data_IF_338530121850
#
_entry.id   IF_338530121850
#
_cell.length_a   1.000
_cell.length_b   1.000
_cell.length_c   1.000
_cell.angle_alpha   90.00
_cell.angle_beta   90.00
_cell.angle_gamma   90.00
#
_symmetry.space_group_name_H-M   'P 1'
#
loop_
_entity.id
_entity.type
_entity.pdbx_description
1 polymer ?
#
# COMPACT_ATOMS: atom_id res chain seq x y z
N UNK A 1 -23.49 -33.14 -7.94
CA UNK A 1 -24.49 -33.02 -7.39
C UNK A 1 -25.04 -32.41 -6.12
N UNK A 2 -25.21 -31.26 -5.98
CA UNK A 2 -26.15 -30.55 -7.35
C UNK A 2 -25.50 -29.22 -7.70
N UNK A 3 -25.41 -28.89 -9.15
CA UNK A 3 -25.67 -27.55 -10.21
C UNK A 3 -26.13 -26.61 -9.56
N UNK A 4 -25.69 -25.64 -9.36
CA UNK A 4 -25.47 -24.06 -10.24
C UNK A 4 -24.44 -23.53 -10.43
N UNK A 5 -23.80 -23.35 -12.27
CA UNK A 5 -24.15 -22.33 -12.58
C UNK A 5 -24.69 -21.11 -12.45
N UNK A 6 -23.93 -20.08 -12.73
CA UNK A 6 -23.10 -19.72 -13.68
C UNK A 6 -23.42 -17.94 -13.92
N UNK A 7 -22.65 -16.89 -14.13
CA UNK A 7 -22.63 -15.46 -14.05
C UNK A 7 -21.48 -14.60 -14.26
N UNK A 8 -20.95 -14.98 -15.70
CA UNK A 8 -20.13 -13.74 -16.38
C UNK A 8 -20.44 -12.61 -16.49
N UNK A 9 -19.64 -11.54 -16.46
CA UNK A 9 -20.22 -9.80 -16.71
C UNK A 9 -18.87 -9.44 -16.57
N UNK A 10 -18.00 -9.32 -17.35
CA UNK A 10 -17.15 -8.44 -18.00
C UNK A 10 -17.20 -6.79 -18.78
N UNK A 11 -16.22 -5.78 -17.89
CA UNK A 11 -16.76 -4.65 -18.30
C UNK A 11 -15.02 -4.43 -17.90
N UNK A 12 -14.15 -4.28 -18.72
CA UNK A 12 -13.47 -3.60 -19.79
C UNK A 12 -12.38 -2.24 -18.81
N UNK A 13 -11.56 -2.11 -19.64
CA UNK A 13 -10.82 -0.89 -19.45
C UNK A 13 -9.89 0.02 -18.48
N UNK A 14 -8.98 -0.27 -17.76
CA UNK A 14 -8.32 0.41 -16.91
C UNK A 14 -6.86 0.69 -17.71
N UNK A 15 -6.44 1.28 -18.56
CA UNK A 15 -5.41 2.03 -19.03
C UNK A 15 -4.41 2.24 -18.00
N UNK A 16 -3.39 1.42 -17.81
CA UNK A 16 -2.33 1.60 -16.73
C UNK A 16 -1.82 3.53 -17.25
N UNK A 17 -1.91 4.39 -16.05
CA UNK A 17 -1.57 5.38 -15.73
C UNK A 17 0.11 5.30 -15.81
N UNK A 18 1.21 5.36 -16.61
CA UNK A 18 2.67 4.87 -16.18
C UNK A 18 2.70 6.38 -15.46
N UNK A 19 3.71 6.08 -14.26
CA UNK A 19 3.88 7.47 -13.45
C UNK A 19 4.85 8.09 -14.37
N UNK A 20 4.64 9.42 -14.29
CA UNK A 20 5.64 10.69 -15.09
C UNK A 20 6.71 10.80 -14.22
N UNK A 21 8.32 10.31 -15.14
CA UNK A 21 9.43 10.71 -14.29
C UNK A 21 9.75 11.78 -14.57
N UNK A 22 10.28 12.53 -13.76
CA UNK A 22 10.59 13.58 -13.51
C UNK A 22 12.15 13.70 -13.78
N UNK A 23 12.49 14.23 -14.93
CA UNK A 23 13.77 14.57 -15.71
C UNK A 23 14.46 15.72 -15.00
N UNK A 24 15.37 15.39 -13.95
CA UNK A 24 16.24 16.58 -13.37
C UNK A 24 17.80 16.61 -13.76
N UNK A 25 18.28 17.44 -13.94
CA UNK A 25 19.70 17.68 -14.21
C UNK A 25 20.51 18.20 -13.10
N UNK A 26 21.49 17.28 -12.50
CA UNK A 26 22.29 17.81 -11.51
C UNK A 26 23.31 18.14 -11.75
N UNK A 27 24.75 19.11 -12.43
CA UNK A 27 25.61 19.26 -12.83
C UNK A 27 25.75 18.79 -14.19
N UNK A 28 25.03 18.83 -14.91
CA UNK A 28 25.22 18.30 -16.47
C UNK A 28 25.35 16.38 -16.86
N UNK A 29 25.11 15.60 -15.50
CA UNK A 29 24.82 14.35 -15.80
C UNK A 29 22.93 13.66 -15.86
N UNK A 30 23.01 13.31 -16.40
CA UNK A 30 21.67 12.88 -16.05
C UNK A 30 22.06 11.77 -15.12
N UNK A 31 20.89 11.19 -14.35
CA UNK A 31 20.93 9.99 -13.41
C UNK A 31 19.41 10.16 -13.21
N UNK A 32 19.37 8.45 -13.16
CA UNK A 32 18.13 7.68 -13.35
C UNK A 32 17.61 7.99 -11.60
N UNK A 33 16.81 8.39 -10.88
CA UNK A 33 16.32 7.52 -9.40
C UNK A 33 15.59 6.27 -9.24
N UNK A 34 16.08 5.33 -8.97
CA UNK A 34 15.08 4.20 -8.68
C UNK A 34 15.14 4.42 -7.02
N UNK A 35 13.67 4.25 -6.92
CA UNK A 35 12.41 4.18 -5.70
C UNK A 35 12.96 3.69 -4.44
N UNK A 36 13.92 2.52 -4.98
CA UNK A 36 14.51 0.96 -4.04
C UNK A 36 15.64 1.27 -3.04
N UNK A 37 16.35 2.12 -3.07
CA UNK A 37 17.31 2.31 -2.00
C UNK A 37 17.41 2.37 -0.48
N UNK A 38 17.43 1.76 0.08
CA UNK A 38 17.43 1.78 1.72
C UNK A 38 17.99 2.88 2.48
N UNK A 39 16.83 3.57 3.44
CA UNK A 39 16.87 4.55 4.27
C UNK A 39 17.81 4.60 5.29
N UNK A 40 19.19 4.30 5.28
CA UNK A 40 20.29 4.14 6.36
C UNK A 40 21.26 5.11 5.88
N UNK A 41 21.36 6.35 5.31
CA UNK A 41 22.99 6.58 4.57
C UNK A 41 22.84 8.29 4.50
N UNK A 42 21.60 8.60 5.68
CA UNK A 42 21.61 10.60 5.55
C UNK A 42 21.27 10.83 6.89
N UNK A 43 21.92 10.27 8.18
CA UNK A 43 22.45 10.89 9.49
C UNK A 43 23.92 11.70 9.36
N UNK A 44 24.25 11.81 8.55
CA UNK A 44 26.08 12.88 8.59
C UNK A 44 25.89 14.02 7.56
N UNK A 45 25.07 14.88 7.19
CA UNK A 45 25.20 15.73 6.36
C UNK A 45 23.64 16.70 6.33
N UNK A 46 23.29 17.77 7.51
CA UNK A 46 22.79 18.66 8.31
C UNK A 46 23.64 20.04 8.50
N UNK A 47 24.50 20.47 8.09
CA UNK A 47 24.93 21.77 9.21
C UNK A 47 25.09 22.24 7.86
N UNK A 48 24.73 23.52 7.39
CA UNK A 48 24.85 24.63 6.67
C UNK A 48 23.42 25.02 6.25
N UNK A 49 22.87 25.94 7.27
CA UNK A 49 21.70 26.39 7.24
C UNK A 49 22.38 27.87 7.78
N UNK A 50 22.60 29.03 6.68
CA UNK A 50 22.89 29.86 7.04
C UNK A 50 22.27 31.20 6.39
N UNK A 51 21.08 31.94 6.96
CA UNK A 51 21.10 32.97 5.87
C UNK A 51 20.57 33.28 5.06
N UNK A 52 19.19 33.93 4.94
CA UNK A 52 18.57 34.82 4.42
C UNK A 52 17.49 35.25 4.65
N UNK A 53 17.74 37.10 5.84
CA UNK A 53 16.95 37.72 6.05
C UNK A 53 15.73 38.41 5.29
N UNK A 54 14.48 38.81 5.80
CA UNK A 54 14.50 39.95 5.94
C UNK A 54 12.96 39.96 6.51
N UNK A 55 12.87 40.84 7.60
CA UNK A 55 11.54 41.88 7.94
C UNK A 55 10.28 40.99 8.55
N UNK A 56 10.19 40.62 9.61
CA UNK A 56 8.44 40.77 10.57
C UNK A 56 8.98 42.04 11.53
N UNK A 57 8.81 43.09 11.16
CA UNK A 57 8.46 44.77 12.39
C UNK A 57 7.69 44.71 12.13
N UNK A 58 6.66 44.94 13.00
CA UNK A 58 5.34 45.77 13.29
C UNK A 58 3.95 45.27 13.21
N UNK A 59 3.45 44.57 14.25
CA UNK A 59 1.79 44.58 14.11
C UNK A 59 1.23 45.01 15.35
N UNK A 60 1.72 45.73 16.30
CA UNK A 60 1.40 45.80 17.61
C UNK A 60 1.31 47.33 17.79
N UNK A 61 1.33 47.98 16.22
CA UNK A 61 0.70 49.66 16.96
C UNK A 61 -0.49 49.94 16.07
N UNK A 62 -1.60 49.86 16.42
CA UNK A 62 -3.18 50.53 16.06
C UNK A 62 -4.22 50.36 17.17
N UNK A 63 -3.44 50.65 18.30
CA UNK A 63 -4.55 51.43 19.24
C UNK A 63 -3.89 52.07 20.32
N UNK A 64 -4.10 53.83 19.18
CA UNK A 64 -3.66 54.95 20.53
C UNK A 64 -4.32 55.86 19.25
N UNK A 65 -5.91 55.90 19.58
CA UNK A 65 -6.89 56.36 19.19
C UNK A 65 -7.35 57.03 20.39
N UNK A 66 -6.72 57.73 21.53
CA UNK A 66 -7.26 58.74 22.17
C UNK A 66 -6.27 59.58 22.59
N UNK A 67 -6.86 60.66 21.50
CA UNK A 67 -5.54 62.14 22.15
C UNK A 67 -6.72 63.29 20.98
N UNK A 68 -8.05 63.19 20.51
CA UNK A 68 -8.32 64.63 20.33
C UNK A 68 -9.35 65.40 20.80
N UNK A 69 -8.98 65.75 22.13
CA UNK A 69 -9.83 66.83 22.10
C UNK A 69 -9.68 67.90 23.39
N UNK A 70 -8.37 68.69 22.21
CA UNK A 70 -7.29 69.65 22.70
C UNK A 70 -7.62 70.81 21.14
N UNK A 71 -8.31 70.69 20.12
CA UNK A 71 -8.63 71.44 19.14
C UNK A 71 -10.23 72.19 19.33
N UNK A 72 -10.90 72.27 20.01
CA UNK A 72 -12.18 72.95 20.41
C UNK A 72 -11.79 74.22 21.36
N UNK A 73 -10.53 74.76 21.46
CA UNK A 73 -10.69 75.70 22.12
C UNK A 73 -10.00 76.92 21.44
N UNK A 74 -10.15 77.65 20.84
CA UNK A 74 -9.52 79.21 20.41
C UNK A 74 -10.33 79.50 19.11
N UNK A 75 -11.49 79.65 18.53
CA UNK A 75 -12.18 80.14 17.36
C UNK A 75 -12.60 81.29 18.59
N UNK A 76 -12.98 82.26 18.89
CA UNK A 76 -13.75 83.35 19.16
C UNK A 76 -14.29 84.37 18.12
N UNK A 77 -15.00 85.24 18.39
CA UNK A 77 -16.36 85.19 17.29
C UNK A 77 -16.36 86.33 16.64
N UNK A 78 -16.02 86.28 14.86
CA UNK A 78 -16.03 87.60 14.10
C UNK A 78 -17.41 87.31 13.62
N UNK A 79 -18.47 87.85 14.10
CA UNK A 79 -19.23 89.23 13.25
C UNK A 79 -19.04 89.65 12.16
N UNK A 80 -19.76 89.51 11.31
CA UNK A 80 -20.74 89.84 10.33
C UNK A 80 -19.44 89.83 8.72
N UNK A 81 -19.91 88.84 7.81
CA UNK A 81 -20.64 89.23 6.50
C UNK A 81 -21.24 88.41 5.79
N UNK A 82 -22.78 88.81 5.66
CA UNK A 82 -23.15 87.85 4.32
C UNK A 82 -22.28 88.10 3.40
N UNK A 83 -21.27 87.02 2.92
CA UNK A 83 -21.08 86.77 1.24
C UNK A 83 -21.74 85.94 1.14
N UNK A 84 -23.02 85.55 0.19
CA UNK A 84 -23.63 84.77 -0.35
C UNK A 84 -22.73 84.22 -1.10
N UNK A 85 -21.33 83.74 -1.04
CA UNK A 85 -20.74 82.99 -2.01
C UNK A 85 -21.28 81.69 -2.54
N UNK A 86 -22.49 81.71 -3.58
CA UNK A 86 -22.79 80.85 -4.46
C UNK A 86 -21.45 80.24 -5.01
N UNK A 87 -21.38 78.82 -4.14
CA UNK A 87 -20.13 78.25 -4.51
C UNK A 87 -20.86 77.08 -5.53
N UNK A 88 -20.56 77.96 -7.00
CA UNK A 88 -20.94 77.13 -8.09
C UNK A 88 -20.29 75.77 -8.37
N UNK A 89 -20.55 74.92 -8.22
CA UNK A 89 -20.78 73.60 -8.50
C UNK A 89 -18.52 73.73 -8.97
N UNK A 90 -18.27 73.45 -8.64
CA UNK A 90 -16.88 72.70 -9.88
C UNK A 90 -17.21 72.35 -10.80
N UNK A 91 -17.39 72.73 -12.05
CA UNK A 91 -17.33 71.75 -13.32
C UNK A 91 -16.26 71.17 -13.29
N UNK A 92 -16.07 70.02 -13.18
CA UNK A 92 -14.66 68.96 -13.38
C UNK A 92 -14.84 69.31 -15.08
N UNK A 93 -12.77 69.96 -15.20
CA UNK A 93 -12.76 70.20 -16.52
C UNK A 93 -12.55 68.93 -17.25
N UNK A 94 -12.79 68.87 -18.59
CA UNK A 94 -12.82 67.63 -19.44
C UNK A 94 -11.70 66.96 -18.96
N UNK A 95 -10.27 66.59 -18.33
CA UNK A 95 -9.23 66.17 -18.43
C UNK A 95 -9.51 65.77 -17.16
N UNK A 96 -10.02 66.14 -15.89
CA UNK A 96 -10.47 65.27 -14.83
C UNK A 96 -11.42 64.27 -14.49
N UNK A 97 -12.30 64.82 -16.27
CA UNK A 97 -13.43 63.32 -15.69
C UNK A 97 -12.60 62.02 -16.21
N UNK A 98 -11.98 62.41 -17.27
CA UNK A 98 -11.21 60.68 -18.54
C UNK A 98 -10.35 60.39 -17.48
N UNK A 99 -9.68 61.13 -16.30
CA UNK A 99 -8.81 60.32 -15.35
C UNK A 99 -9.30 59.56 -14.56
N UNK A 100 -10.90 60.10 -14.50
CA UNK A 100 -11.68 59.46 -13.07
C UNK A 100 -12.31 57.80 -13.93
N UNK A 101 -12.67 58.75 -14.27
CA UNK A 101 -13.13 57.13 -16.01
C UNK A 101 -12.28 56.26 -15.57
N UNK A 102 -11.20 56.58 -16.07
CA UNK A 102 -9.77 55.72 -15.91
C UNK A 102 -9.45 54.86 -14.62
N UNK A 103 -9.53 55.74 -13.63
CA UNK A 103 -9.08 54.44 -12.47
C UNK A 103 -10.15 53.92 -12.06
N UNK A 104 -12.02 54.66 -12.32
CA UNK A 104 -12.90 53.75 -11.99
C UNK A 104 -12.62 52.37 -12.70
N UNK A 105 -12.52 52.23 -14.29
CA UNK A 105 -11.81 50.97 -15.26
C UNK A 105 -11.00 50.24 -14.46
N UNK A 106 -9.37 50.57 -14.02
CA UNK A 106 -8.89 50.02 -13.14
C UNK A 106 -9.19 49.27 -11.73
N UNK A 107 -10.09 49.88 -11.36
CA UNK A 107 -10.43 49.81 -9.93
C UNK A 107 -11.57 48.44 -10.81
N UNK A 108 -12.45 48.71 -10.75
CA UNK A 108 -13.19 47.27 -11.75
C UNK A 108 -12.07 46.27 -12.29
N UNK A 109 -11.39 46.44 -13.19
CA UNK A 109 -10.38 45.37 -13.33
C UNK A 109 -9.57 44.78 -12.19
N UNK A 110 -9.41 45.38 -11.40
CA UNK A 110 -8.65 44.75 -9.98
C UNK A 110 -10.08 43.77 -9.50
N UNK A 111 -10.95 44.44 -9.17
CA UNK A 111 -12.09 43.70 -8.58
C UNK A 111 -12.56 42.27 -9.24
N UNK A 112 -12.49 42.46 -10.50
CA UNK A 112 -12.63 40.86 -11.62
C UNK A 112 -11.27 40.62 -11.18
N UNK A 113 -10.41 40.49 -10.91
CA UNK A 113 -9.27 39.70 -10.72
C UNK A 113 -9.19 39.27 -9.24
N UNK A 114 -9.67 39.96 -8.40
CA UNK A 114 -9.85 39.40 -6.89
C UNK A 114 -10.87 38.59 -7.05
N UNK A 115 -12.10 38.61 -7.81
CA UNK A 115 -13.32 37.22 -7.82
C UNK A 115 -12.64 36.20 -8.28
N UNK A 116 -12.10 36.25 -9.40
CA UNK A 116 -11.09 35.16 -10.11
C UNK A 116 -10.15 34.56 -9.50
N UNK A 117 -9.76 35.29 -8.52
CA UNK A 117 -8.52 34.47 -7.58
C UNK A 117 -9.16 34.00 -6.47
N UNK A 118 -10.29 34.46 -5.75
CA UNK A 118 -11.40 34.17 -4.99
C UNK A 118 -11.46 33.02 -5.49
N UNK A 119 -12.58 32.17 -6.76
CA UNK A 119 -12.61 31.16 -7.34
C UNK A 119 -11.46 29.99 -7.44
N UNK A 120 -10.25 30.66 -7.54
CA UNK A 120 -9.29 29.61 -7.71
C UNK A 120 -8.78 29.17 -6.50
N UNK A 121 -8.72 29.94 -5.62
CA UNK A 121 -8.53 29.50 -4.25
C UNK A 121 -9.52 28.74 -3.26
N UNK A 122 -10.61 28.71 -4.10
CA UNK A 122 -11.91 28.09 -3.70
C UNK A 122 -11.46 26.64 -3.97
N UNK A 123 -11.27 26.76 -5.84
CA UNK A 123 -11.17 25.27 -6.14
C UNK A 123 -9.89 24.84 -5.72
N UNK A 124 -8.98 25.22 -5.46
CA UNK A 124 -7.68 24.81 -5.06
C UNK A 124 -7.91 24.04 -3.53
N UNK A 125 -8.96 25.19 -2.91
CA UNK A 125 -8.84 24.28 -1.09
C UNK A 125 -10.18 22.88 -1.68
N UNK A 126 -11.20 23.16 -2.55
CA UNK A 126 -11.73 21.91 -2.69
C UNK A 126 -11.27 20.62 -2.87
N UNK A 127 -9.79 20.91 -4.08
CA UNK A 127 -9.19 19.89 -4.20
C UNK A 127 -8.54 19.43 -3.35
N UNK A 128 -7.47 20.53 -2.48
CA UNK A 128 -6.74 19.73 -0.89
C UNK A 128 -7.54 19.08 -0.34
N UNK A 129 -8.76 19.27 0.19
CA UNK A 129 -9.93 18.30 0.50
C UNK A 129 -10.14 17.05 -0.02
N UNK A 130 -10.49 16.62 -0.97
CA UNK A 130 -9.84 15.94 -1.97
C UNK A 130 -9.44 15.21 -1.59
N UNK A 131 -7.99 15.21 -2.15
CA UNK A 131 -6.81 15.04 -2.19
C UNK A 131 -6.30 14.13 -0.34
N UNK A 132 -6.72 14.78 0.46
CA UNK A 132 -6.68 14.42 1.93
C UNK A 132 -7.40 13.57 2.20
N UNK A 133 -9.11 13.36 1.66
CA UNK A 133 -9.22 11.98 1.97
C UNK A 133 -8.64 10.79 1.27
N UNK A 134 -8.76 11.58 -0.03
CA UNK A 134 -8.04 10.18 -0.67
C UNK A 134 -6.94 9.22 -0.18
N UNK A 135 -5.61 10.36 0.49
CA UNK A 135 -4.82 10.10 1.63
C UNK A 135 -5.01 9.12 2.90
N UNK A 136 -6.25 9.63 3.19
CA UNK A 136 -6.43 9.06 4.49
C UNK A 136 -6.91 7.52 4.02
N UNK A 137 -8.04 7.38 2.66
CA UNK A 137 -8.42 6.44 2.03
C UNK A 137 -7.01 5.19 1.69
N UNK A 138 -6.00 5.53 1.53
CA UNK A 138 -4.87 4.91 1.05
C UNK A 138 -4.63 4.18 2.27
N UNK A 139 -4.64 5.33 3.62
CA UNK A 139 -3.92 4.71 4.61
C UNK A 139 -4.25 3.49 5.16
N UNK A 140 -5.77 3.50 5.11
CA UNK A 140 -6.00 2.42 5.59
C UNK A 140 -5.80 1.19 4.74
N UNK A 141 -5.92 1.24 3.09
CA UNK A 141 -5.65 0.12 2.51
C UNK A 141 -4.54 -0.11 2.63
N UNK A 142 -3.26 0.47 2.96
CA UNK A 142 -2.29 -0.22 3.25
C UNK A 142 -1.87 -0.42 4.64
N UNK A 143 -2.54 -0.17 5.77
CA UNK A 143 -2.75 -0.96 7.27
C UNK A 143 -3.40 -2.32 6.84
N UNK A 144 -4.40 -2.03 6.19
CA UNK A 144 -5.26 -3.67 5.77
C UNK A 144 -4.30 -4.49 5.21
N UNK A 145 -3.32 -4.30 4.59
CA UNK A 145 -2.91 -5.24 3.20
C UNK A 145 -1.87 -5.41 4.47
N UNK A 146 -1.00 -4.75 4.86
CA UNK A 146 0.13 -4.91 5.91
C UNK A 146 -0.10 -5.91 7.04
N UNK A 147 -1.53 -5.62 7.51
CA UNK A 147 -2.38 -6.88 8.31
C UNK A 147 -2.64 -8.37 7.82
N UNK A 148 -2.79 -8.25 6.71
CA UNK A 148 -2.87 -9.67 5.41
C UNK A 148 -1.63 -9.93 5.11
N UNK A 149 -0.26 -9.31 4.92
CA UNK A 149 0.93 -9.44 5.08
C UNK A 149 1.59 -10.30 6.14
N UNK A 150 1.49 -9.59 7.01
CA UNK A 150 1.94 -10.35 8.23
C UNK A 150 1.40 -11.78 8.17
N UNK A 151 -0.24 -12.13 8.91
CA UNK A 151 -0.75 -12.73 8.73
C UNK A 151 -0.93 -14.22 7.37
N UNK A 152 0.01 -13.84 6.12
CA UNK A 152 0.60 -14.87 5.44
C UNK A 152 2.09 -14.86 6.15
N UNK A 153 2.88 -14.61 6.18
CA UNK A 153 4.37 -14.15 6.68
C UNK A 153 3.99 -15.27 7.76
N UNK A 154 3.42 -15.17 9.02
CA UNK A 154 3.05 -15.95 9.96
C UNK A 154 2.52 -17.61 9.57
N UNK A 155 1.88 -17.58 8.17
CA UNK A 155 1.32 -18.89 7.83
C UNK A 155 2.69 -19.73 7.20
N UNK A 156 3.28 -18.79 6.26
CA UNK A 156 4.57 -19.04 6.07
C UNK A 156 5.62 -19.89 6.69
N UNK A 157 5.96 -18.88 8.18
CA UNK A 157 6.68 -19.04 9.03
C UNK A 157 6.32 -20.38 9.86
N UNK A 158 5.29 -20.95 9.33
CA UNK A 158 4.48 -22.62 10.27
C UNK A 158 5.11 -23.62 8.75
N UNK A 159 5.47 -23.54 8.27
CA UNK A 159 5.35 -24.55 6.68
C UNK A 159 6.82 -24.99 7.05
N UNK A 160 7.85 -24.60 7.40
CA UNK A 160 9.11 -25.58 7.80
C UNK A 160 8.97 -26.52 8.86
N UNK A 161 8.37 -26.00 9.82
CA UNK A 161 8.20 -26.90 11.34
C UNK A 161 7.16 -28.24 10.44
N UNK A 162 6.09 -27.85 9.79
CA UNK A 162 5.34 -28.85 9.67
C UNK A 162 5.67 -29.88 8.76
N UNK A 163 6.97 -29.54 7.32
CA UNK A 163 7.85 -30.01 6.91
C UNK A 163 8.65 -31.17 7.82
N UNK A 164 9.35 -30.72 8.77
CA UNK A 164 10.04 -31.73 9.60
C UNK A 164 9.35 -32.92 10.32
N UNK A 165 8.12 -32.22 10.74
CA UNK A 165 7.00 -33.56 11.62
C UNK A 165 6.91 -34.67 10.48
N UNK A 166 6.01 -33.99 8.98
CA UNK A 166 5.89 -34.59 7.69
C UNK A 166 7.30 -35.51 7.54
N UNK A 167 8.37 -34.70 7.48
CA UNK A 167 9.73 -35.96 7.63
C UNK A 167 9.78 -37.11 8.77
N UNK A 168 9.68 -36.79 9.39
CA UNK A 168 10.05 -37.37 10.81
C UNK A 168 8.48 -38.92 10.90
N UNK A 169 7.64 -38.50 10.11
CA UNK A 169 6.62 -39.41 10.22
C UNK A 169 7.02 -40.26 9.43
N UNK A 170 7.43 -39.78 8.03
CA UNK A 170 7.93 -40.84 6.99
C UNK A 170 8.75 -41.74 7.16
N UNK A 171 10.31 -41.32 8.23
CA UNK A 171 10.55 -42.07 8.50
C UNK A 171 10.71 -42.93 9.45
N UNK A 172 9.65 -43.04 10.36
CA UNK A 172 8.82 -43.24 11.13
C UNK A 172 7.60 -44.88 10.36
N UNK A 173 7.08 -44.15 9.61
CA UNK A 173 5.74 -45.19 8.92
C UNK A 173 7.07 -46.34 7.90
N UNK A 174 8.44 -45.42 7.70
CA UNK A 174 9.23 -46.48 6.63
C UNK A 174 9.61 -48.13 7.69
N UNK A 175 10.73 -46.96 9.16
CA UNK A 175 10.91 -48.07 9.87
C UNK A 175 9.81 -48.85 10.50
N UNK A 176 8.84 -48.71 10.69
CA UNK A 176 7.67 -49.82 10.84
C UNK A 176 7.46 -50.48 9.55
N UNK A 177 7.42 -50.61 8.51
CA UNK A 177 6.90 -51.48 7.71
C UNK A 177 8.54 -52.22 7.24
N UNK A 178 9.82 -51.91 6.91
CA UNK A 178 10.66 -52.31 7.55
C UNK A 178 10.72 -53.86 8.33
N UNK A 179 10.28 -53.04 9.40
CA UNK A 179 10.03 -53.93 10.52
C UNK A 179 8.89 -55.33 10.39
N UNK A 180 7.82 -54.85 9.17
CA UNK A 180 6.58 -55.75 9.46
C UNK A 180 7.16 -56.62 8.38
N UNK A 181 7.83 -56.13 7.28
CA UNK A 181 8.56 -56.58 6.03
C UNK A 181 9.55 -58.15 6.44
N UNK A 182 10.70 -57.55 7.64
CA UNK A 182 11.67 -58.17 7.46
C UNK A 182 12.01 -59.96 7.53
N UNK A 183 10.58 -60.30 8.08
CA UNK A 183 10.18 -61.79 8.21
C UNK A 183 9.39 -61.86 7.43
N UNK A 184 9.15 -61.74 6.22
CA UNK A 184 8.32 -61.68 5.65
C UNK A 184 8.77 -62.17 4.46
N UNK A 185 8.42 -63.25 3.40
CA UNK A 185 9.58 -63.84 2.41
C UNK A 185 8.28 -63.57 1.34
N UNK A 186 8.39 -62.92 0.02
CA UNK A 186 7.40 -63.41 -1.21
C UNK A 186 7.76 -63.78 -2.33
N UNK A 187 6.94 -65.32 -2.56
CA UNK A 187 7.46 -66.20 -3.17
C UNK A 187 6.52 -65.22 -5.05
N UNK A 188 7.48 -65.08 -5.71
CA UNK A 188 6.67 -64.88 -7.75
C UNK A 188 7.24 -66.35 -8.16
N UNK A 189 5.83 -65.91 -9.15
CA UNK A 189 5.56 -67.04 -10.47
C UNK A 189 5.54 -68.08 -9.80
N UNK A 190 4.89 -68.65 -9.06
CA UNK A 190 4.29 -69.94 -8.47
C UNK A 190 2.92 -70.04 -9.30
N UNK A 191 2.78 -70.73 -10.14
CA UNK A 191 1.55 -71.29 -10.91
C UNK A 191 0.01 -71.49 -9.36
N UNK A 192 -0.58 -70.99 -10.17
CA UNK A 192 -1.94 -70.55 -9.13
C UNK A 192 -2.35 -72.13 -9.08
N UNK A 193 -2.80 -72.79 -7.68
CA UNK A 193 -3.54 -73.86 -7.94
C UNK A 193 -2.07 -75.20 -7.04
N UNK A 194 -0.91 -74.59 -7.30
CA UNK A 194 0.38 -75.71 -7.28
C UNK A 194 0.62 -76.13 -5.57
N UNK A 195 -0.03 -75.01 -5.00
CA UNK A 195 0.22 -75.11 -3.47
C UNK A 195 -0.70 -75.69 -3.16
N UNK A 196 -2.02 -76.51 -3.65
CA UNK A 196 -2.93 -77.22 -3.19
C UNK A 196 -3.47 -76.35 -2.18
N UNK A 197 -4.30 -77.75 -1.11
CA UNK A 197 -5.27 -76.54 -0.12
C UNK A 197 -4.14 -76.97 1.22
N UNK A 198 -3.19 -77.17 1.34
CA UNK A 198 -2.26 -76.92 2.41
C UNK A 198 -1.05 -76.08 2.14
N UNK A 199 -0.88 -75.09 1.78
CA UNK A 199 0.55 -74.14 1.83
C UNK A 199 1.38 -74.50 2.63
N UNK A 200 1.18 -74.90 4.14
CA UNK A 200 2.28 -74.82 4.79
C UNK A 200 3.10 -76.06 4.50
N UNK A 201 2.02 -77.59 3.69
CA UNK A 201 2.96 -78.56 3.25
C UNK A 201 3.85 -78.08 2.55
N UNK A 202 3.37 -77.61 1.41
CA UNK A 202 3.70 -77.57 -0.32
C UNK A 202 5.42 -76.33 0.08
N UNK A 203 5.37 -75.54 0.98
CA UNK A 203 6.39 -74.92 1.35
C UNK A 203 7.83 -75.64 2.19
N UNK A 204 6.94 -76.87 3.11
CA UNK A 204 8.10 -77.47 3.35
C UNK A 204 8.82 -78.63 2.02
N UNK A 205 8.33 -78.76 1.29
CA UNK A 205 8.39 -79.72 0.58
C UNK A 205 9.28 -78.72 -0.69
N UNK A 206 9.14 -77.86 -1.64
CA UNK A 206 9.31 -76.65 -1.64
C UNK A 206 10.63 -76.19 -1.46
N UNK A 207 10.63 -75.48 -0.49
CA UNK A 207 12.30 -75.04 0.36
C UNK A 207 13.38 -75.71 0.15
N UNK A 208 13.10 -77.09 0.60
CA UNK A 208 15.15 -77.71 0.24
C UNK A 208 15.07 -77.96 -1.49
N UNK A 209 13.82 -77.74 -2.01
CA UNK A 209 14.16 -78.25 -3.57
C UNK A 209 14.86 -76.87 -4.34
N UNK A 210 14.11 -75.96 -3.88
CA UNK A 210 14.85 -74.46 -4.48
C UNK A 210 16.23 -74.18 -3.38
N UNK A 211 16.41 -74.12 -2.42
CA UNK A 211 17.68 -73.64 -1.87
C UNK A 211 18.87 -74.44 -1.63
N UNK A 212 18.23 -76.23 -1.54
CA UNK A 212 19.26 -77.05 -1.04
C UNK A 212 19.63 -77.11 0.49
N UNK A 213 18.94 -76.46 1.16
CA UNK A 213 19.19 -76.13 2.54
C UNK A 213 18.63 -77.57 3.41
N UNK A 214 19.21 -77.82 4.27
CA UNK A 214 18.36 -79.32 5.03
C UNK A 214 18.57 -78.44 6.44
N UNK A 215 17.22 -77.68 6.77
CA UNK A 215 16.93 -76.98 7.99
C UNK A 215 16.93 -78.07 9.08
N UNK A 216 18.14 -77.75 10.33
CA UNK A 216 17.81 -79.03 11.83
C UNK A 216 16.72 -78.37 12.11
N UNK A 217 16.02 -77.41 12.27
CA UNK A 217 14.89 -77.40 13.25
C UNK A 217 13.24 -77.10 12.02
N UNK A 218 12.48 -76.90 12.72
CA UNK A 218 10.67 -76.87 12.11
C UNK A 218 10.63 -75.56 11.83
N UNK A 219 10.60 -75.20 10.67
CA UNK A 219 10.21 -73.81 10.04
C UNK A 219 8.63 -73.54 10.52
N UNK A 220 8.80 -72.53 11.05
CA UNK A 220 7.46 -71.49 11.34
C UNK A 220 6.55 -71.10 10.61
N UNK A 221 5.77 -71.24 10.13
CA UNK A 221 5.25 -70.51 8.87
C UNK A 221 4.00 -69.78 9.23
N UNK A 222 3.92 -68.33 9.57
CA UNK A 222 2.78 -67.58 9.88
C UNK A 222 2.26 -67.19 8.70
N UNK A 223 1.04 -67.16 7.96
CA UNK A 223 0.28 -67.13 7.20
C UNK A 223 -0.11 -65.67 6.87
N UNK A 224 0.09 -65.11 6.02
CA UNK A 224 -0.47 -63.97 5.23
C UNK A 224 -1.41 -64.09 4.19
N UNK A 225 -2.02 -63.07 4.07
CA UNK A 225 -2.74 -62.82 3.18
C UNK A 225 -2.35 -62.86 2.06
N UNK A 226 -3.16 -63.42 1.05
CA UNK A 226 -3.11 -63.61 -0.70
C UNK A 226 -3.50 -62.65 -1.61
N UNK A 227 -2.52 -61.77 -1.79
CA UNK A 227 -3.00 -60.36 -2.33
C UNK A 227 -3.07 -61.06 -4.25
N UNK A 228 -4.47 -61.06 -4.22
CA UNK A 228 -4.81 -61.28 -5.46
C UNK A 228 -4.69 -60.26 -6.63
N UNK A 229 -3.76 -59.89 -7.43
CA UNK A 229 -3.46 -58.77 -8.59
C UNK A 229 -4.78 -59.14 -9.12
N UNK A 230 -5.32 -58.41 -9.13
CA UNK A 230 -6.59 -58.03 -9.80
C UNK A 230 -6.02 -57.76 -11.63
N UNK A 231 -5.63 -58.26 -12.43
CA UNK A 231 -5.26 -58.30 -13.26
C UNK A 231 -6.56 -57.70 -14.50
#
# INVERSE_FOLDING_TARGET
MPDHSGGNGGDADHRGCLPCLTLSTLNGRLVFWDPLTTHEEQRGRQSTAALCHTRCHSLDYFLKCEGREKLLRNLNPLRRRRSLLVLRPLRPTPRSADAMEHILQEITAVGRCLEAMDSKISDLSTASTSIRADIACFQVTVTDLDHRLKTVEDRFATLPEQDTELQFLRAKITDLEDRIWRDNVSFFGIPEHKEGTDVKAFLKDFLPELTSLTFSHAVGVSKGPQNRSSA
#
